data_IF_840286180833
#
_entry.id   IF_840286180833
#
_cell.length_a   1.000
_cell.length_b   1.000
_cell.length_c   1.000
_cell.angle_alpha   90.00
_cell.angle_beta   90.00
_cell.angle_gamma   90.00
#
_symmetry.space_group_name_H-M   'P 1'
#
loop_
_entity.id
_entity.type
_entity.pdbx_description
1 polymer ?
#
# COMPACT_ATOMS: atom_id res chain seq x y z
N UNK A 1 5.59 34.32 -3.24
CA UNK A 1 5.18 32.94 -3.57
C UNK A 1 5.93 32.29 -2.32
N UNK A 2 4.92 31.91 -0.65
CA UNK A 2 5.70 30.98 0.23
C UNK A 2 5.93 29.45 -0.91
N UNK A 3 6.89 29.00 -0.85
CA UNK A 3 6.83 27.73 -1.24
C UNK A 3 6.64 26.63 0.13
N UNK A 4 5.69 26.37 0.20
CA UNK A 4 5.09 25.41 1.08
C UNK A 4 6.05 24.00 1.12
N UNK A 5 7.04 24.12 1.88
CA UNK A 5 8.06 22.84 1.91
C UNK A 5 6.73 21.39 2.18
N UNK A 6 6.73 20.82 1.35
CA UNK A 6 6.19 19.72 1.99
C UNK A 6 6.77 18.68 2.85
N UNK A 7 5.93 17.96 4.11
CA UNK A 7 6.41 17.37 5.44
C UNK A 7 7.61 16.46 4.31
N UNK A 8 8.29 15.49 5.20
CA UNK A 8 9.23 14.69 4.39
C UNK A 8 8.33 13.40 4.32
N UNK A 9 8.31 12.63 3.35
CA UNK A 9 7.55 11.70 3.28
C UNK A 9 7.73 10.55 4.14
N UNK A 10 6.62 10.44 4.75
CA UNK A 10 6.94 8.83 5.44
C UNK A 10 7.31 7.42 4.88
N UNK A 11 7.83 6.34 5.87
CA UNK A 11 8.08 5.68 5.03
C UNK A 11 6.76 4.85 4.41
N UNK A 12 5.60 4.23 4.88
CA UNK A 12 4.60 4.65 4.19
C UNK A 12 4.31 4.76 2.65
N UNK A 13 4.18 6.01 2.77
CA UNK A 13 4.26 6.89 0.95
C UNK A 13 5.58 6.40 0.54
N UNK A 14 6.66 6.46 0.91
CA UNK A 14 8.01 5.85 0.38
C UNK A 14 7.82 4.45 -0.62
N UNK A 15 7.33 3.53 0.02
CA UNK A 15 6.44 2.17 -0.49
C UNK A 15 5.48 2.29 -1.39
N UNK A 16 4.41 3.30 -1.06
CA UNK A 16 2.98 3.59 -2.29
C UNK A 16 3.91 4.09 -3.51
N UNK A 17 5.43 4.96 -3.10
CA UNK A 17 5.69 6.34 -4.47
C UNK A 17 6.42 4.84 -4.92
N UNK A 18 6.90 3.70 -4.20
CA UNK A 18 8.00 2.40 -4.90
C UNK A 18 6.91 1.72 -5.97
N UNK A 19 5.96 1.53 -5.15
CA UNK A 19 4.73 0.72 -6.31
C UNK A 19 4.49 1.63 -7.50
N UNK A 20 3.58 2.78 -7.24
CA UNK A 20 3.29 3.69 -8.29
C UNK A 20 4.28 4.10 -8.83
N UNK A 21 5.27 4.44 -9.10
CA UNK A 21 6.06 4.78 -10.34
C UNK A 21 7.35 4.23 -10.90
N UNK A 22 7.76 2.74 -9.87
CA UNK A 22 8.80 1.92 -10.34
C UNK A 22 8.44 0.35 -10.41
N UNK A 23 7.37 0.10 -10.13
CA UNK A 23 7.25 -1.52 -9.85
C UNK A 23 6.25 -1.37 -11.28
N UNK A 24 6.06 -2.36 -12.63
CA UNK A 24 5.69 -2.62 -13.38
C UNK A 24 4.17 -3.42 -13.31
N UNK A 25 2.96 -3.38 -13.90
CA UNK A 25 1.94 -3.66 -13.81
C UNK A 25 2.31 -5.78 -14.30
N UNK A 26 1.78 -6.49 -13.78
CA UNK A 26 1.53 -7.87 -13.94
C UNK A 26 2.92 -8.41 -13.69
N UNK A 27 4.12 -7.52 -13.31
CA UNK A 27 5.41 -8.32 -12.82
C UNK A 27 5.62 -8.53 -11.65
N UNK A 28 5.67 -9.82 -11.35
CA UNK A 28 5.62 -10.17 -9.91
C UNK A 28 7.06 -9.87 -9.41
N UNK A 29 7.53 -9.67 -8.06
CA UNK A 29 8.45 -9.36 -7.92
C UNK A 29 8.68 -10.51 -5.84
N UNK A 30 9.70 -10.06 -5.86
CA UNK A 30 9.60 -10.77 -4.15
C UNK A 30 10.20 -10.09 -3.46
N UNK A 31 9.43 -9.98 -1.82
CA UNK A 31 9.79 -9.06 -1.26
C UNK A 31 11.32 -9.13 -0.85
N UNK A 32 12.27 -9.26 -1.22
CA UNK A 32 13.51 -9.31 -1.24
C UNK A 32 13.81 -7.85 -1.77
N UNK A 33 13.13 -7.70 -3.08
CA UNK A 33 13.98 -7.09 -3.83
C UNK A 33 13.25 -5.38 -3.64
N UNK A 34 12.01 -5.28 -2.74
CA UNK A 34 11.45 -4.51 -2.47
C UNK A 34 11.94 -4.08 -1.00
N UNK A 35 12.53 -4.60 -0.66
CA UNK A 35 13.88 -4.62 0.65
C UNK A 35 14.87 -3.98 0.46
N UNK A 36 15.25 -4.81 -0.90
CA UNK A 36 16.72 -4.00 -1.40
C UNK A 36 16.50 -2.61 -1.86
N UNK A 37 15.85 -2.04 -2.72
CA UNK A 37 15.29 -1.27 -3.45
C UNK A 37 14.97 0.13 -2.60
N UNK A 38 14.61 -0.12 -1.23
CA UNK A 38 13.90 0.95 -0.37
C UNK A 38 14.79 0.88 0.40
N UNK A 39 15.86 -0.22 1.11
CA UNK A 39 16.31 0.25 1.78
C UNK A 39 15.34 -0.35 3.60
N UNK A 40 14.56 -0.41 3.33
CA UNK A 40 13.72 -0.82 4.74
C UNK A 40 13.86 -1.92 5.46
N UNK A 41 13.57 -2.36 6.63
CA UNK A 41 13.87 -3.51 7.17
C UNK A 41 12.58 -4.46 6.93
N UNK A 42 13.10 -6.00 6.22
CA UNK A 42 12.12 -6.58 5.94
C UNK A 42 10.86 -6.99 7.00
N UNK A 43 11.11 -6.30 8.27
CA UNK A 43 9.69 -6.55 8.86
C UNK A 43 8.58 -5.74 8.57
N UNK A 44 9.46 -4.31 8.44
CA UNK A 44 8.93 -3.02 8.29
C UNK A 44 7.98 -2.87 6.90
N UNK A 45 8.61 -3.36 5.96
CA UNK A 45 8.28 -3.70 4.32
C UNK A 45 7.33 -4.69 4.53
N UNK A 46 7.33 -6.05 5.56
CA UNK A 46 6.16 -6.96 5.33
C UNK A 46 4.80 -6.32 6.02
N UNK A 47 5.26 -5.60 7.30
CA UNK A 47 3.83 -5.44 8.00
C UNK A 47 3.45 -3.61 6.81
N UNK A 48 3.82 -3.07 6.00
CA UNK A 48 3.51 -2.45 4.86
C UNK A 48 2.65 -3.13 3.47
N UNK A 49 3.34 -4.11 3.26
CA UNK A 49 2.97 -4.87 2.28
C UNK A 49 1.34 -5.18 2.38
N UNK A 50 1.15 -5.71 4.09
CA UNK A 50 0.06 -6.17 4.21
C UNK A 50 -0.76 -5.64 4.62
N UNK A 51 -0.61 -4.62 4.91
CA UNK A 51 -1.03 -3.25 5.09
C UNK A 51 -1.87 -2.76 3.74
N UNK A 52 -0.99 -2.46 2.99
CA UNK A 52 -1.37 -2.03 1.40
C UNK A 52 -2.32 -3.33 1.15
N UNK A 53 -2.21 -4.24 1.04
CA UNK A 53 -3.08 -5.34 0.27
C UNK A 53 -4.65 -5.61 1.12
N UNK A 54 -4.62 -5.23 2.40
CA UNK A 54 -6.06 -4.59 3.16
C UNK A 54 -6.35 -3.90 2.53
N UNK A 55 -5.89 -2.88 2.42
CA UNK A 55 -6.65 -1.41 2.34
C UNK A 55 -6.74 -1.05 0.96
N UNK A 56 -5.71 -1.21 -0.13
CA UNK A 56 -5.94 -1.20 -1.68
C UNK A 56 -6.01 -2.13 -2.59
N UNK A 57 -6.99 -1.33 -3.40
CA UNK A 57 -7.39 -2.25 -4.84
C UNK A 57 -6.32 -2.11 -5.63
N UNK A 58 -6.11 -3.73 -6.52
CA UNK A 58 -5.22 -3.75 -7.71
C UNK A 58 -3.49 -3.89 -7.01
N UNK A 59 -3.61 -4.25 -5.54
CA UNK A 59 -2.51 -4.98 -5.15
C UNK A 59 -2.54 -6.35 -5.04
N UNK A 60 -1.39 -7.30 -4.83
CA UNK A 60 -1.34 -8.86 -4.20
C UNK A 60 -0.32 -8.96 -3.90
N UNK A 61 -0.34 -9.28 -2.19
CA UNK A 61 1.27 -9.84 -2.00
C UNK A 61 0.29 -11.16 -1.31
N UNK A 62 1.43 -12.64 -1.89
CA UNK A 62 1.45 -13.92 -1.49
C UNK A 62 2.42 -14.33 -0.93
N UNK A 63 2.53 -15.89 -0.25
CA UNK A 63 3.24 -16.16 -0.12
C UNK A 63 3.00 -17.66 -0.78
N UNK A 64 4.73 -17.75 -1.57
CA UNK A 64 4.73 -18.60 -2.37
C UNK A 64 5.71 -19.73 -2.44
N UNK A 65 5.66 -20.98 -1.69
CA UNK A 65 6.44 -22.01 -1.24
C UNK A 65 6.99 -21.74 0.25
N UNK A 66 7.95 -22.13 0.67
CA UNK A 66 8.40 -22.30 2.15
C UNK A 66 8.34 -21.07 2.46
N UNK A 67 9.22 -20.26 1.87
CA UNK A 67 9.31 -18.30 2.34
C UNK A 67 9.36 -17.45 1.67
N UNK A 68 9.06 -17.87 0.33
CA UNK A 68 9.15 -16.44 -0.73
C UNK A 68 7.72 -15.74 -0.46
N UNK A 69 8.15 -14.47 -0.69
CA UNK A 69 6.76 -13.52 -0.62
C UNK A 69 6.79 -12.60 -2.29
N UNK A 70 5.82 -12.73 -2.68
CA UNK A 70 5.29 -12.45 -4.40
C UNK A 70 4.95 -11.19 -4.16
N UNK A 71 5.18 -10.47 -4.68
CA UNK A 71 4.28 -9.05 -4.66
C UNK A 71 4.16 -9.00 -6.15
N UNK A 72 2.94 -8.22 -6.48
CA UNK A 72 2.54 -7.44 -8.32
C UNK A 72 1.67 -6.80 -7.82
N UNK A 73 1.00 -5.74 -8.72
CA UNK A 73 0.13 -4.79 -8.80
C UNK A 73 -0.32 -5.41 -10.55
N UNK A 74 -1.81 -4.74 -10.70
CA UNK A 74 -2.52 -5.39 -11.44
C UNK A 74 -3.55 -3.85 -12.21
N UNK A 75 -2.87 -2.56 -11.25
CA UNK A 75 -3.12 -1.46 -12.24
C UNK A 75 -2.17 -0.37 -11.93
N UNK A 76 -1.99 0.82 -12.67
CA UNK A 76 -0.97 2.01 -12.65
C UNK A 76 -0.63 2.28 -11.37
N UNK A 77 -1.93 2.66 -10.61
CA UNK A 77 -1.79 3.40 -9.04
C UNK A 77 -2.59 2.38 -7.95
N UNK A 78 -2.06 2.05 -7.05
CA UNK A 78 -2.69 1.75 -5.97
C UNK A 78 -3.73 2.39 -5.31
N UNK A 79 -5.38 2.01 -5.63
CA UNK A 79 -6.35 2.84 -4.94
C UNK A 79 -7.17 2.71 -3.70
N UNK A 80 -6.67 3.09 -2.75
CA UNK A 80 -7.57 2.87 -1.61
C UNK A 80 -9.13 2.61 -1.59
N UNK A 81 -9.20 1.01 -1.26
CA UNK A 81 -10.75 0.55 -0.96
C UNK A 81 -11.55 1.88 -0.38
N UNK A 82 -13.22 1.45 -1.02
CA UNK A 82 -13.92 2.48 0.01
C UNK A 82 -14.57 1.61 0.82
N UNK A 83 -13.48 2.16 2.23
CA UNK A 83 -13.91 1.54 3.14
C UNK A 83 -15.33 2.27 3.57
N UNK A 84 -16.32 1.42 3.23
CA UNK A 84 -17.66 1.93 3.71
C UNK A 84 -18.23 3.03 4.63
N UNK A 85 -17.64 4.26 3.65
CA UNK A 85 -18.16 5.51 4.09
C UNK A 85 -19.27 5.67 4.14
N UNK A 86 -20.28 5.30 3.49
CA UNK A 86 -21.84 5.41 3.28
C UNK A 86 -22.37 4.67 4.34
N UNK A 87 -21.64 3.64 5.26
CA UNK A 87 -21.98 2.82 6.11
C UNK A 87 -21.78 3.20 7.53
N UNK A 88 -21.24 3.43 7.42
CA UNK A 88 -20.33 3.96 8.53
C UNK A 88 -20.99 6.32 8.92
N UNK A 89 -21.10 6.74 7.78
CA UNK A 89 -21.91 7.56 8.17
C UNK A 89 -23.45 7.85 8.31
N UNK A 90 -24.11 6.51 7.93
CA UNK A 90 -25.39 5.84 8.10
C UNK A 90 -25.87 5.60 9.19
N UNK A 91 -25.10 5.42 9.76
CA UNK A 91 -24.90 4.13 11.82
C UNK A 91 -25.31 5.16 12.61
N UNK A 92 -24.63 7.14 11.82
CA UNK A 92 -24.80 8.34 13.03
C UNK A 92 -25.92 9.20 12.78
N UNK A 93 -26.77 8.96 11.75
CA UNK A 93 -28.18 9.08 11.21
C UNK A 93 -29.08 8.07 12.50
N UNK A 94 -28.57 7.21 13.14
CA UNK A 94 -29.69 6.65 14.01
C UNK A 94 -29.79 7.05 15.44
N UNK A 95 -29.20 7.82 15.63
CA UNK A 95 -29.77 8.94 16.81
C UNK A 95 -29.96 10.17 16.52
N UNK A 96 -30.67 10.48 16.30
CA UNK A 96 -31.61 12.07 16.72
C UNK A 96 -33.21 11.67 17.68
N UNK A 97 -33.25 12.23 18.22
CA UNK A 97 -34.37 12.13 19.54
C UNK A 97 -34.28 12.29 20.76
#
# INVERSE_FOLDING_TARGET
>A
MTETVDPPKTGFEKIMDYFNNKVEINHPIAIAKVVEDTGFSWSFVKKTLTKINEEYDGFNFEKSGPSIWIIWKNRDHLIKKLDETCSRMLNETGKEC
#
